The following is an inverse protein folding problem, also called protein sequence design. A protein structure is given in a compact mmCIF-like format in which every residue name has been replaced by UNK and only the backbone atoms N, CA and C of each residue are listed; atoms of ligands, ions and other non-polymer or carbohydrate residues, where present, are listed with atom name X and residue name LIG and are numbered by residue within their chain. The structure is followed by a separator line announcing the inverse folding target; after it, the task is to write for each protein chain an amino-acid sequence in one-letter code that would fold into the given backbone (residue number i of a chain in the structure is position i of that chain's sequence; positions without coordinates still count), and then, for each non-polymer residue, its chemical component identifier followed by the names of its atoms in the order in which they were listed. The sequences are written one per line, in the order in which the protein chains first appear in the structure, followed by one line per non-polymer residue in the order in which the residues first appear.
data_IF_969283862994
#
_entry.id   IF_969283862994
#
_cell.length_a   1.000
_cell.length_b   1.000
_cell.length_c   1.000
_cell.angle_alpha   90.00
_cell.angle_beta   90.00
_cell.angle_gamma   90.00
#
_symmetry.space_group_name_H-M   'P 1'
#
loop_
_entity.id
_entity.type
_entity.pdbx_description
1 polymer ?
#
# COMPACT_ATOMS: atom_id res chain seq x y z
N UNK A 1 16.25 8.83 -10.05
CA UNK A 1 14.45 8.58 -9.75
C UNK A 1 14.42 7.29 -10.54
N UNK A 2 14.68 6.79 -11.82
CA UNK A 2 14.67 5.64 -12.23
C UNK A 2 15.53 4.51 -11.62
N UNK A 3 16.77 4.98 -11.04
CA UNK A 3 17.18 3.52 -9.86
C UNK A 3 16.47 3.42 -8.69
N UNK A 4 15.86 4.34 -8.33
CA UNK A 4 15.26 4.69 -6.68
C UNK A 4 13.75 3.97 -7.28
N UNK A 5 12.85 3.84 -8.11
CA UNK A 5 11.86 3.07 -8.75
C UNK A 5 12.44 1.61 -8.83
N UNK A 6 13.65 1.27 -9.78
CA UNK A 6 13.81 -0.17 -9.54
C UNK A 6 14.46 -1.13 -9.06
N UNK A 7 14.91 -0.38 -7.36
CA UNK A 7 14.92 -0.95 -6.22
C UNK A 7 13.83 -1.37 -5.41
N UNK A 8 12.67 -0.10 -5.52
CA UNK A 8 11.68 -0.40 -5.02
C UNK A 8 11.14 -1.68 -5.50
N UNK A 9 10.86 -2.08 -6.91
CA UNK A 9 9.84 -2.93 -7.46
C UNK A 9 10.60 -4.49 -7.12
N UNK A 10 11.98 -4.20 -6.75
CA UNK A 10 12.65 -5.55 -6.29
C UNK A 10 12.43 -6.54 -5.23
N UNK A 11 11.32 -5.38 -4.20
CA UNK A 11 10.85 -6.37 -3.14
C UNK A 11 9.44 -5.48 -2.88
N UNK A 12 8.56 -6.52 -3.73
CA UNK A 12 7.43 -6.30 -3.97
C UNK A 12 6.97 -6.40 -2.76
N UNK A 13 5.18 -6.16 -2.07
CA UNK A 13 4.54 -6.19 -0.93
C UNK A 13 4.07 -7.43 -1.53
N UNK A 14 4.23 -8.68 -0.36
CA UNK A 14 3.95 -10.52 -0.29
C UNK A 14 3.72 -10.23 1.62
N UNK A 15 2.81 -10.93 1.67
CA UNK A 15 2.61 -11.41 2.72
C UNK A 15 2.91 -12.98 3.11
N UNK A 16 4.17 -12.75 3.93
CA UNK A 16 5.01 -14.10 4.32
C UNK A 16 4.07 -15.09 5.24
N UNK A 17 4.82 -16.32 5.57
CA UNK A 17 3.58 -17.23 6.87
C UNK A 17 4.36 -16.25 7.75
N UNK A 18 5.61 -16.19 8.42
CA UNK A 18 5.70 -15.52 9.34
C UNK A 18 5.69 -14.16 9.25
N UNK A 19 5.36 -13.33 8.66
CA UNK A 19 4.67 -12.08 8.56
C UNK A 19 5.95 -11.12 8.81
N UNK A 20 7.24 -11.57 8.47
CA UNK A 20 8.48 -10.60 8.41
C UNK A 20 8.73 -9.80 7.50
N UNK A 21 7.88 -10.34 6.23
CA UNK A 21 7.50 -9.29 4.94
C UNK A 21 6.94 -8.23 4.68
N UNK A 22 5.91 -8.19 5.63
CA UNK A 22 4.86 -7.13 6.00
C UNK A 22 5.77 -5.84 6.34
N UNK A 23 5.53 -4.68 5.81
CA UNK A 23 5.82 -3.72 6.02
C UNK A 23 4.72 -2.70 5.77
N UNK A 24 4.12 -1.78 6.68
CA UNK A 24 3.07 -0.67 6.06
C UNK A 24 3.87 0.78 5.76
N UNK A 25 4.51 0.90 7.03
CA UNK A 25 5.01 2.13 6.69
C UNK A 25 5.60 2.33 5.48
N UNK A 26 6.67 1.34 4.93
CA UNK A 26 7.49 0.89 3.33
C UNK A 26 6.65 1.15 2.71
N UNK A 27 5.53 0.12 2.29
CA UNK A 27 4.34 -0.23 1.45
C UNK A 27 3.89 1.21 0.90
N UNK A 28 3.20 1.75 2.44
CA UNK A 28 2.72 3.55 2.28
C UNK A 28 3.77 4.58 1.35
N UNK A 29 4.46 4.79 1.91
CA UNK A 29 5.96 5.45 1.25
C UNK A 29 6.24 5.36 0.07
N UNK A 30 6.60 3.75 -0.20
CA UNK A 30 6.62 3.15 -1.67
C UNK A 30 5.77 3.35 -2.89
N UNK A 31 4.33 2.81 -2.04
CA UNK A 31 3.11 3.49 -3.16
C UNK A 31 3.54 4.96 -3.46
N UNK A 32 3.62 6.04 -2.78
CA UNK A 32 3.60 7.07 -2.95
C UNK A 32 4.51 7.58 -4.18
N UNK A 33 5.87 7.26 -3.76
CA UNK A 33 6.64 7.69 -4.18
C UNK A 33 6.34 7.52 -5.81
N UNK A 34 5.98 5.90 -6.26
CA UNK A 34 5.94 5.03 -7.39
C UNK A 34 4.34 6.25 -7.78
N UNK A 35 3.77 6.11 -7.60
CA UNK A 35 2.06 6.76 -7.73
C UNK A 35 2.70 8.22 -8.68
N UNK A 36 3.84 9.16 -7.68
CA UNK A 36 4.14 10.22 -8.45
C UNK A 36 5.02 10.01 -9.29
N UNK A 37 5.85 8.86 -9.72
CA UNK A 37 7.05 8.83 -10.46
C UNK A 37 6.57 8.10 -11.34
N UNK A 38 5.44 7.06 -11.64
CA UNK A 38 5.57 6.62 -12.14
C UNK A 38 3.68 5.65 -12.55
N UNK A 39 2.87 6.46 -11.37
CA UNK A 39 1.72 6.40 -11.80
C UNK A 39 0.49 6.38 -12.95
N UNK A 40 -0.67 6.26 -12.56
CA UNK A 40 -1.36 6.63 -13.39
C UNK A 40 -1.43 7.90 -14.90
N UNK A 41 -1.63 9.06 -13.54
CA UNK A 41 -1.28 10.51 -13.90
C UNK A 41 -0.20 11.28 -14.40
N UNK A 42 1.14 10.10 -14.20
CA UNK A 42 2.25 10.47 -15.13
C UNK A 42 2.67 10.76 -16.14
N UNK A 43 3.42 11.80 -16.59
CA UNK A 43 3.54 12.41 -17.79
C UNK A 43 4.93 11.57 -18.52
N UNK A 44 4.88 10.88 -17.64
CA UNK A 44 6.29 9.72 -18.18
C UNK A 44 5.97 9.20 -19.17
N UNK A 45 6.82 8.97 -20.22
CA UNK A 45 6.59 7.94 -21.66
C UNK A 45 6.78 6.62 -20.96
N UNK A 46 6.16 6.02 -21.16
CA UNK A 46 6.20 4.29 -20.63
C UNK A 46 5.58 4.61 -18.89
N UNK A 47 5.21 4.97 -18.35
CA UNK A 47 4.07 5.32 -17.42
C UNK A 47 3.59 3.99 -17.08
N UNK A 48 3.75 3.08 -15.71
CA UNK A 48 3.22 1.69 -15.27
C UNK A 48 4.59 0.92 -15.70
N UNK A 49 5.36 1.53 -15.60
CA UNK A 49 6.76 -0.21 -15.89
C UNK A 49 6.76 -0.08 -14.68
N UNK A 50 6.93 0.59 -13.85
CA UNK A 50 7.19 0.29 -11.94
C UNK A 50 5.50 0.48 -11.47
N UNK A 51 5.06 1.07 -11.26
CA UNK A 51 3.60 1.44 -11.09
C UNK A 51 2.93 -0.17 -11.14
N UNK A 52 2.50 -0.75 -11.98
CA UNK A 52 1.42 -1.82 -12.19
C UNK A 52 1.96 -3.08 -11.24
N UNK A 53 3.39 -3.32 -11.74
CA UNK A 53 3.47 -4.63 -10.64
C UNK A 53 3.39 -4.16 -9.30
N UNK A 54 3.95 -3.04 -8.74
CA UNK A 54 3.85 -2.64 -7.59
C UNK A 54 2.23 -3.02 -7.21
N UNK A 55 2.10 -1.87 -7.76
CA UNK A 55 0.63 -1.64 -7.30
C UNK A 55 -0.61 -3.02 -7.84
N UNK A 56 -0.63 -4.16 -8.28
CA UNK A 56 -1.07 -5.46 -8.66
C UNK A 56 -0.94 -6.12 -7.13
N UNK A 57 0.73 -6.59 -6.64
CA UNK A 57 1.22 -7.09 -5.34
C UNK A 57 0.44 -5.98 -3.99
N UNK A 58 0.77 -5.49 -4.18
CA UNK A 58 -0.04 -3.99 -3.07
C UNK A 58 -1.29 -4.03 -2.65
N UNK A 59 -2.13 -4.81 -3.75
CA UNK A 59 -3.61 -4.50 -3.44
C UNK A 59 -3.51 -6.08 -2.99
N UNK A 60 -3.37 -6.42 -3.59
CA UNK A 60 -3.51 -8.15 -3.20
C UNK A 60 -2.64 -8.48 -2.04
N UNK A 61 -1.46 -7.86 -1.23
CA UNK A 61 -1.20 -8.46 -0.31
C UNK A 61 -2.31 -7.25 1.03
N UNK A 62 -2.60 -6.25 0.74
CA UNK A 62 -3.04 -5.56 1.77
C UNK A 62 -5.22 -6.09 1.79
N UNK A 63 -5.26 -6.68 0.90
CA UNK A 63 -6.72 -6.86 0.67
C UNK A 63 -6.51 -8.49 1.44
N UNK A 64 -5.66 -9.16 1.49
CA UNK A 64 -5.60 -10.28 1.65
C UNK A 64 -5.37 -10.32 3.85
N UNK A 65 -4.81 -9.08 3.95
CA UNK A 65 -4.15 -8.84 5.37
C UNK A 65 -5.79 -7.86 5.94
N UNK A 66 -6.58 -7.73 5.21
CA UNK A 66 -7.63 -7.32 5.75
C UNK A 66 -8.87 -7.77 6.62
N UNK A 67 -9.10 -8.04 8.14
CA UNK A 67 -9.99 -8.51 8.58
C UNK A 67 -11.56 -8.51 8.08
N UNK A 68 -11.12 -9.35 7.85
CA UNK A 68 -13.20 -9.55 6.87
C UNK A 68 -13.60 -10.56 7.83
N UNK A 69 -13.26 -11.15 9.27
CA UNK A 69 -14.14 -12.45 10.11
C UNK A 69 -15.52 -11.61 9.82
N UNK A 70 -16.84 -12.38 9.51
CA UNK A 70 -18.13 -12.22 10.31
C UNK A 70 -18.23 -12.78 11.25
N UNK A 71 -17.19 -12.96 12.19
CA UNK A 71 -17.16 -13.68 13.46
C UNK A 71 -17.16 -12.87 14.68
N UNK A 72 -17.68 -12.70 15.72
CA UNK A 72 -17.53 -12.04 16.95
C UNK A 72 -17.42 -10.74 17.02
N UNK A 73 -16.28 -10.01 16.35
CA UNK A 73 -15.58 -8.39 16.79
C UNK A 73 -16.56 -7.80 15.87
N UNK A 74 -17.17 -7.25 15.66
CA UNK A 74 -17.88 -5.86 14.90
C UNK A 74 -17.24 -4.85 14.80
N UNK A 75 -16.33 -4.72 16.06
CA UNK A 75 -15.25 -3.23 15.57
C UNK A 75 -13.99 -3.83 15.19
N UNK A 76 -13.60 -4.87 14.82
CA UNK A 76 -12.73 -5.03 14.25
C UNK A 76 -12.64 -5.68 12.59
N UNK A 77 -13.67 -5.25 12.09
CA UNK A 77 -14.08 -6.10 10.83
C UNK A 77 -13.75 -4.75 9.89
N UNK A 78 -12.81 -5.65 9.02
CA UNK A 78 -12.33 -3.96 8.10
C UNK A 78 -11.14 -3.03 8.56
N UNK A 79 -10.44 -3.50 9.53
CA UNK A 79 -9.35 -2.85 10.27
C UNK A 79 -8.21 -4.02 9.74
N UNK A 80 -6.91 -3.62 9.68
CA UNK A 80 -5.69 -4.97 10.05
C UNK A 80 -5.34 -4.85 11.34
N UNK A 81 -5.27 -6.24 11.43
CA UNK A 81 -5.03 -6.70 12.63
C UNK A 81 -3.85 -7.75 12.88
N UNK A 82 -3.10 -7.54 11.92
CA UNK A 82 -1.88 -8.63 11.74
C UNK A 82 -0.44 -7.23 11.95
N UNK A 83 0.25 -7.86 12.64
CA UNK A 83 1.54 -6.76 12.76
C UNK A 83 2.57 -6.91 11.24
N UNK A 84 2.90 -5.71 11.36
CA UNK A 84 4.21 -6.39 10.30
C UNK A 84 5.38 -6.18 11.27
N UNK A 85 6.80 -6.42 10.61
CA UNK A 85 8.40 -6.63 10.36
C UNK A 85 8.45 -5.97 12.15
N UNK A 86 8.24 -5.01 12.59
CA UNK A 86 8.35 -3.63 13.35
C UNK A 86 7.38 -3.92 14.64
N UNK A 87 6.20 -4.24 14.62
CA UNK A 87 5.43 -4.68 16.02
C UNK A 87 5.37 -5.83 16.72
N UNK A 88 5.03 -6.22 17.31
CA UNK A 88 5.33 -6.95 18.42
C UNK A 88 4.29 -6.81 19.49
N UNK A 89 3.06 -5.80 19.77
CA UNK A 89 2.75 -5.79 20.64
C UNK A 89 0.87 -4.94 20.32
N UNK A 90 0.05 -5.34 21.31
CA UNK A 90 -1.25 -5.28 20.71
C UNK A 90 -1.94 -3.87 20.98
N UNK A 91 -1.15 -2.75 20.59
CA UNK A 91 -1.91 -1.32 20.25
C UNK A 91 -1.45 -1.18 18.71
N UNK A 92 -0.61 -2.22 18.08
CA UNK A 92 -0.63 -1.62 16.58
C UNK A 92 -1.60 -1.53 15.44
N UNK A 93 -2.80 -2.32 15.62
CA UNK A 93 -4.17 -2.47 14.96
C UNK A 93 -4.51 -1.11 14.76
N UNK A 94 -4.56 -0.26 15.13
CA UNK A 94 -4.82 1.54 14.88
C UNK A 94 -3.89 1.92 13.51
N UNK A 95 -2.24 1.54 14.47
CA UNK A 95 -1.19 1.95 13.18
C UNK A 95 -1.39 1.26 12.14
N UNK A 96 -1.67 -0.11 12.11
CA UNK A 96 -1.87 -1.00 10.88
C UNK A 96 -2.98 -0.34 10.07
N UNK A 97 -4.48 -0.25 10.72
CA UNK A 97 -4.93 0.58 9.89
C UNK A 97 -5.16 2.07 9.34
N UNK A 98 -4.61 2.67 10.05
CA UNK A 98 -4.08 4.01 9.81
C UNK A 98 -3.36 3.87 8.41
N UNK A 99 -2.31 3.31 8.15
CA UNK A 99 -1.39 2.94 6.94
C UNK A 99 -1.93 2.21 6.17
N UNK A 100 -3.12 1.37 6.18
CA UNK A 100 -3.63 0.71 5.33
C UNK A 100 -4.33 1.67 4.41
N UNK A 101 -5.23 2.13 5.13
CA UNK A 101 -6.38 3.12 4.75
C UNK A 101 -5.37 4.03 4.32
N UNK A 102 -4.45 5.25 4.51
CA UNK A 102 -3.29 5.92 4.16
C UNK A 102 -3.03 5.70 2.36
N UNK A 103 -2.44 3.81 2.63
CA UNK A 103 -2.22 3.47 1.42
C UNK A 103 -3.19 3.50 0.13
N UNK A 104 -4.40 3.03 0.11
CA UNK A 104 -5.43 3.06 -0.49
C UNK A 104 -6.45 4.54 -0.45
N UNK A 105 -5.87 5.11 -0.03
CA UNK A 105 -6.03 6.41 0.12
C UNK A 105 -5.23 6.86 -1.16
N UNK A 106 -4.14 6.57 -1.37
CA UNK A 106 -3.42 7.49 -2.22
C UNK A 106 -3.64 7.41 -4.25
N UNK A 107 -4.62 6.56 -4.43
CA UNK A 107 -5.61 6.58 -5.33
C UNK A 107 -6.40 7.42 -5.58
N UNK A 108 -6.89 8.10 -4.60
CA UNK A 108 -8.00 8.98 -4.22
C UNK A 108 -7.50 10.40 -4.42
N UNK A 109 -6.41 10.99 -3.66
CA UNK A 109 -6.24 11.70 -3.24
C UNK A 109 -5.54 12.60 -4.07
N UNK A 110 -4.60 11.80 -4.98
CA UNK A 110 -3.32 12.73 -5.64
C UNK A 110 -4.18 13.28 -6.97
N UNK A 111 -5.14 11.57 -7.71
CA UNK A 111 -5.90 12.46 -8.45
C UNK A 111 -6.65 13.46 -8.72
N UNK A 112 -7.15 13.92 -7.67
CA UNK A 112 -7.78 15.27 -7.02
C UNK A 112 -6.89 16.27 -7.03
N UNK A 113 -5.77 16.49 -6.30
CA UNK A 113 -4.82 17.55 -6.28
C UNK A 113 -3.68 17.98 -7.32
N UNK A 114 -3.51 16.53 -8.06
CA UNK A 114 -2.31 17.01 -9.38
C UNK A 114 -2.92 16.84 -10.67
N UNK A 115 -4.03 15.76 -10.67
CA UNK A 115 -4.38 15.60 -12.25
C UNK A 115 -5.78 16.79 -12.29
N UNK A 116 -5.94 17.87 -11.84
CA UNK A 116 -6.61 19.09 -12.31
C UNK A 116 -6.95 19.39 -13.44
N UNK A 117 -6.99 18.58 -14.31
CA UNK A 117 -7.40 18.46 -15.69
C UNK A 117 -8.85 17.28 -15.76
N UNK A 118 -9.97 17.66 -14.54
CA UNK A 118 -11.32 17.25 -14.95
C UNK A 118 -11.61 18.08 -16.16
N UNK A 119 -12.20 17.37 -17.07
CA UNK A 119 -12.73 18.00 -18.47
C UNK A 119 -14.01 18.21 -17.78
#
# INVERSE_FOLDING_TARGET
LDLAAKQIVKDLPEVSKDHLSIDYYYWYYATLALNQFDGPDSPRKGAGKYWDPWNKQLIASILQLQNDSKDRDVCTRGGWLVDDRWGGNSGYAIYNTALSVLTLEVYYRYAHVFGGSAK
#
